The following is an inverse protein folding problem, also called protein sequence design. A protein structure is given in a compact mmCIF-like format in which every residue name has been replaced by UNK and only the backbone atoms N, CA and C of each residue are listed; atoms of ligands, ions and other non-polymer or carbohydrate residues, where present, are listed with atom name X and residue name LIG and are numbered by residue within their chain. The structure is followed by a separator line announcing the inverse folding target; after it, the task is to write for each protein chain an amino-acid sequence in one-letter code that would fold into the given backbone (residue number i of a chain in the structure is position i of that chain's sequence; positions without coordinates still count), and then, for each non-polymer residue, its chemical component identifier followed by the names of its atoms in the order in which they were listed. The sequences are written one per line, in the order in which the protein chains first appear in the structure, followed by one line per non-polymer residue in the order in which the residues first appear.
data_IF_446089099293
#
_entry.id   IF_446089099293
#
_cell.length_a   1.000
_cell.length_b   1.000
_cell.length_c   1.000
_cell.angle_alpha   90.00
_cell.angle_beta   90.00
_cell.angle_gamma   90.00
#
_symmetry.space_group_name_H-M   'P 1'
#
loop_
_entity.id
_entity.type
_entity.pdbx_description
1 polymer ?
#
# COMPACT_ATOMS: atom_id res chain seq x y z
N UNK A 1 15.77 -10.49 -18.62
CA UNK A 1 13.98 -9.62 -18.65
C UNK A 1 14.11 -8.49 -18.24
N UNK A 2 13.58 -7.55 -18.48
CA UNK A 2 13.54 -6.38 -17.91
C UNK A 2 12.58 -6.22 -16.73
N UNK A 3 13.09 -6.03 -15.36
CA UNK A 3 12.44 -6.07 -14.27
C UNK A 3 11.37 -5.16 -14.01
N UNK A 4 10.58 -5.20 -14.47
CA UNK A 4 9.27 -4.24 -13.88
C UNK A 4 9.25 -3.89 -12.14
N UNK A 5 9.09 -2.64 -12.32
CA UNK A 5 8.51 -2.19 -10.78
C UNK A 5 6.92 -1.76 -10.43
N UNK A 6 6.69 -2.33 -9.12
CA UNK A 6 5.36 -2.21 -8.91
C UNK A 6 5.21 -1.25 -7.63
N UNK A 7 4.39 0.02 -8.46
CA UNK A 7 3.23 0.61 -6.88
C UNK A 7 2.60 0.29 -6.65
N UNK A 8 2.18 -0.03 -5.84
CA UNK A 8 0.58 -0.38 -4.92
C UNK A 8 0.07 1.14 -4.33
N UNK A 9 -1.62 1.33 -4.20
CA UNK A 9 -2.23 2.29 -4.28
C UNK A 9 -3.29 1.93 -3.39
N UNK A 10 -3.27 1.96 -1.76
CA UNK A 10 -4.56 1.33 -1.12
C UNK A 10 -5.22 2.84 -1.04
N UNK A 11 -5.78 3.21 -2.07
CA UNK A 11 -6.71 4.64 -2.13
C UNK A 11 -7.83 4.57 -1.07
N UNK A 12 -9.07 5.57 -1.01
CA UNK A 12 -9.66 5.67 -0.47
C UNK A 12 -9.04 6.29 1.51
N UNK A 13 -8.36 6.36 1.54
CA UNK A 13 -7.57 6.63 3.19
C UNK A 13 -8.45 7.86 3.87
N UNK A 14 -8.93 8.76 3.39
CA UNK A 14 -10.37 9.73 3.52
C UNK A 14 -11.46 8.67 4.39
N UNK A 15 -11.87 7.93 3.52
CA UNK A 15 -13.18 7.41 3.46
C UNK A 15 -12.83 5.86 4.79
N UNK A 16 -11.54 5.70 4.54
CA UNK A 16 -10.85 4.97 5.68
C UNK A 16 -10.84 5.31 7.24
N UNK A 17 -10.15 6.51 6.87
CA UNK A 17 -9.75 7.33 8.08
C UNK A 17 -10.74 7.93 8.90
N UNK A 18 -11.91 8.78 8.37
CA UNK A 18 -13.63 8.84 8.36
C UNK A 18 -14.45 7.06 9.02
N UNK A 19 -14.00 6.38 9.29
CA UNK A 19 -14.55 5.01 9.41
C UNK A 19 -14.10 4.94 11.06
N UNK A 20 -15.11 5.09 12.05
CA UNK A 20 -15.03 4.86 13.29
C UNK A 20 -14.12 3.56 13.84
N UNK A 21 -14.69 2.73 13.09
CA UNK A 21 -14.86 1.06 13.29
C UNK A 21 -14.64 0.28 11.50
N UNK A 22 -13.26 0.44 10.94
CA UNK A 22 -13.45 -0.27 9.90
C UNK A 22 -14.12 -1.33 9.71
N UNK A 23 -15.13 -1.80 8.77
CA UNK A 23 -15.32 -3.00 8.58
C UNK A 23 -14.65 -3.68 8.10
N UNK A 24 -14.23 -5.17 8.71
CA UNK A 24 -13.46 -5.95 7.82
C UNK A 24 -14.32 -7.21 7.06
N UNK A 25 -15.58 -6.61 7.37
CA UNK A 25 -16.77 -7.74 6.74
C UNK A 25 -16.90 -7.99 5.69
N UNK A 26 -15.30 -8.47 5.19
CA UNK A 26 -15.39 -9.28 3.59
C UNK A 26 -14.69 -10.49 3.90
N UNK A 27 -15.66 -11.59 4.11
CA UNK A 27 -15.04 -12.80 4.93
C UNK A 27 -13.84 -12.93 4.20
N UNK A 28 -12.88 -13.92 5.34
CA UNK A 28 -11.47 -14.37 4.36
C UNK A 28 -11.67 -15.57 4.02
N UNK A 29 -11.22 -15.84 2.82
CA UNK A 29 -10.91 -16.87 2.27
C UNK A 29 -9.92 -17.54 3.46
N UNK A 30 -10.92 -18.73 3.60
CA UNK A 30 -10.41 -19.86 4.62
C UNK A 30 -10.16 -19.15 6.33
N UNK A 31 -11.18 -18.94 7.23
CA UNK A 31 -11.16 -19.87 8.44
C UNK A 31 -10.21 -18.95 9.47
N UNK A 32 -9.69 -17.87 9.09
CA UNK A 32 -9.11 -17.87 10.44
C UNK A 32 -9.80 -17.21 11.58
N UNK A 33 -9.91 -17.08 12.48
CA UNK A 33 -10.37 -16.38 13.62
C UNK A 33 -9.53 -15.31 13.92
N UNK A 34 -9.67 -14.10 13.44
CA UNK A 34 -8.73 -13.01 13.71
C UNK A 34 -9.50 -11.83 14.34
N UNK A 35 -9.12 -11.89 15.40
CA UNK A 35 -10.05 -10.60 16.49
C UNK A 35 -10.03 -9.25 15.71
N UNK A 36 -11.32 -9.09 15.23
CA UNK A 36 -11.01 -7.75 14.90
C UNK A 36 -10.96 -6.93 15.75
N UNK A 37 -9.48 -6.16 15.04
CA UNK A 37 -9.29 -4.64 16.55
C UNK A 37 -10.25 -3.47 15.87
N UNK A 38 -10.64 -3.14 17.10
CA UNK A 38 -10.97 -1.79 16.87
C UNK A 38 -10.07 -0.21 16.53
N UNK A 39 -8.82 -0.65 16.25
CA UNK A 39 -7.76 0.42 16.47
C UNK A 39 -8.16 0.27 14.18
N UNK A 40 -8.00 1.39 13.60
CA UNK A 40 -7.74 2.15 12.38
C UNK A 40 -6.44 1.69 11.04
N UNK A 41 -5.53 1.44 12.34
CA UNK A 41 -4.42 1.39 12.31
C UNK A 41 -3.63 0.09 11.99
N UNK A 42 -4.71 -0.96 12.89
CA UNK A 42 -4.19 -2.44 13.04
C UNK A 42 -5.18 -2.70 11.80
N UNK A 43 -6.08 -2.42 11.71
CA UNK A 43 -6.94 -2.51 10.57
C UNK A 43 -6.14 -2.79 8.73
N UNK A 44 -5.62 -1.54 8.93
CA UNK A 44 -5.41 -0.87 7.51
C UNK A 44 -3.53 -1.70 7.44
N UNK A 45 -3.29 -1.87 8.61
CA UNK A 45 -2.13 -3.26 8.23
C UNK A 45 -2.37 -4.39 7.99
N UNK A 46 -3.48 -4.73 8.95
CA UNK A 46 -4.02 -6.18 7.87
C UNK A 46 -4.58 -6.35 6.69
N UNK A 47 -5.49 -5.12 6.02
CA UNK A 47 -5.25 -5.16 4.72
C UNK A 47 -4.35 -5.89 3.80
N UNK A 48 -2.68 -4.46 4.53
CA UNK A 48 -2.04 -4.23 3.63
C UNK A 48 -0.77 -5.70 3.44
N UNK A 49 -0.81 -5.93 4.64
CA UNK A 49 -0.39 -7.92 4.97
C UNK A 49 -0.91 -8.57 4.21
N UNK A 50 -2.60 -8.68 4.16
CA UNK A 50 -2.91 -9.72 3.28
C UNK A 50 -2.49 -9.44 1.85
N UNK A 51 -2.60 -8.48 0.90
CA UNK A 51 -2.21 -8.11 -0.12
C UNK A 51 -0.69 -8.52 -0.36
N UNK A 52 -0.23 -7.84 0.63
CA UNK A 52 1.70 -7.88 0.14
C UNK A 52 2.01 -9.54 0.26
N UNK A 53 1.49 -10.19 1.36
CA UNK A 53 1.53 -11.57 1.54
C UNK A 53 1.69 -12.14 0.03
N UNK A 54 0.55 -12.16 -1.04
CA UNK A 54 0.86 -12.77 -2.09
C UNK A 54 1.60 -11.90 -3.23
N UNK A 55 2.86 -11.00 -3.03
CA UNK A 55 3.80 -10.47 -3.43
C UNK A 55 5.24 -11.38 -3.14
N UNK A 56 5.77 -11.36 -4.24
CA UNK A 56 7.27 -12.09 -4.05
C UNK A 56 8.17 -11.07 -4.43
N UNK A 57 7.75 -9.65 -4.98
CA UNK A 57 8.82 -8.34 -5.00
C UNK A 57 8.97 -7.70 -4.39
N UNK A 58 10.00 -6.90 -4.48
CA UNK A 58 10.25 -5.30 -3.47
C UNK A 58 8.78 -4.00 -4.44
N UNK A 59 7.72 -4.01 -3.57
CA UNK A 59 6.50 -3.02 -4.19
C UNK A 59 6.82 -2.25 -3.05
N UNK A 60 6.83 -0.64 -4.11
CA UNK A 60 6.66 0.33 -3.59
C UNK A 60 5.38 0.99 -2.98
N UNK A 61 4.54 1.25 -2.28
CA UNK A 61 3.86 1.02 -1.63
C UNK A 61 2.73 2.29 -0.72
N UNK A 62 1.60 3.59 -0.99
CA UNK A 62 1.59 4.19 -0.38
C UNK A 62 -0.42 3.88 0.23
N UNK A 63 -0.60 5.02 1.34
CA UNK A 63 -1.98 4.79 1.42
C UNK A 63 -2.13 6.44 1.33
N UNK A 64 -3.16 6.89 -0.15
CA UNK A 64 -3.54 7.95 -0.11
C UNK A 64 -5.13 7.89 -0.42
N UNK A 65 -5.66 9.49 -0.41
CA UNK A 65 -6.56 9.48 -1.00
C UNK A 65 -6.30 10.22 -2.56
N UNK A 66 -7.00 9.57 -3.41
CA UNK A 66 -7.27 10.29 -4.59
C UNK A 66 -7.93 11.52 -4.93
N UNK A 67 -8.65 11.98 -3.86
CA UNK A 67 -9.28 12.92 -3.72
C UNK A 67 -8.11 14.29 -3.56
N UNK A 68 -7.00 13.92 -2.78
CA UNK A 68 -5.98 15.00 -2.61
C UNK A 68 -5.14 14.81 -3.38
N UNK A 69 -5.02 15.79 -4.40
CA UNK A 69 -4.45 15.48 -5.50
C UNK A 69 -2.81 15.54 -5.29
N UNK A 70 -2.74 16.77 -4.77
CA UNK A 70 -0.87 17.06 -4.25
C UNK A 70 -0.12 16.19 -3.06
N UNK A 71 -0.71 15.61 -1.89
CA UNK A 71 -0.52 14.63 -1.88
C UNK A 71 -0.19 13.11 -1.95
N UNK A 72 -0.94 12.60 -3.30
CA UNK A 72 -0.91 11.70 -3.97
C UNK A 72 -0.02 11.94 -4.91
N UNK A 73 0.30 13.16 -5.69
CA UNK A 73 1.85 13.02 -6.60
C UNK A 73 2.43 13.18 -5.97
N UNK A 74 2.77 13.95 -5.06
CA UNK A 74 3.95 13.69 -3.90
C UNK A 74 4.70 12.30 -3.45
N UNK A 75 3.55 11.41 -3.01
CA UNK A 75 3.60 9.89 -2.83
C UNK A 75 4.13 9.54 -3.71
N UNK A 76 3.42 9.80 -5.28
CA UNK A 76 3.94 8.55 -6.26
C UNK A 76 5.11 9.13 -6.84
N UNK A 77 5.42 10.29 -6.59
CA UNK A 77 6.95 10.82 -7.32
C UNK A 77 8.17 10.51 -6.64
N UNK A 78 8.29 10.47 -5.11
CA UNK A 78 8.67 9.92 -4.01
C UNK A 78 9.40 8.56 -4.37
N UNK A 79 8.34 7.79 -4.78
CA UNK A 79 8.86 6.16 -5.08
C UNK A 79 9.45 6.13 -6.49
N UNK A 80 8.73 7.00 -7.43
CA UNK A 80 9.66 7.03 -8.90
C UNK A 80 11.02 7.72 -8.81
N UNK A 81 11.44 8.77 -8.13
CA UNK A 81 12.39 9.21 -7.71
C UNK A 81 13.37 8.15 -6.76
N UNK A 82 13.19 7.43 -5.95
CA UNK A 82 13.53 6.10 -5.42
C UNK A 82 14.38 4.65 -6.43
N UNK A 83 13.08 4.71 -7.30
CA UNK A 83 13.56 3.73 -8.51
C UNK A 83 14.59 4.42 -9.69
N UNK A 84 14.27 5.43 -9.53
CA UNK A 84 15.37 6.29 -10.86
C UNK A 84 16.45 6.12 -10.40
N UNK A 85 16.94 6.93 -8.73
CA UNK A 85 17.94 6.62 -7.96
C UNK A 85 18.35 5.55 -8.16
N UNK A 86 18.09 4.14 -7.52
CA UNK A 86 18.29 2.78 -7.54
C UNK A 86 18.87 2.44 -9.16
N UNK A 87 18.64 2.87 -10.26
CA UNK A 87 18.58 2.26 -11.92
C UNK A 87 20.76 3.58 -11.66
N UNK A 88 20.24 4.83 -11.46
CA UNK A 88 21.37 5.87 -11.95
C UNK A 88 23.11 5.38 -11.02
N UNK A 89 22.50 4.18 -9.44
CA UNK A 89 23.42 3.86 -8.98
C UNK A 89 23.86 2.69 -9.36
N UNK A 90 23.46 1.76 -10.82
CA UNK A 90 23.61 0.84 -11.15
C UNK A 90 24.43 0.85 -12.28
N UNK A 91 24.30 1.86 -13.10
CA UNK A 91 25.64 2.02 -14.15
C UNK A 91 26.97 3.08 -13.81
N UNK A 92 27.69 1.18 -13.43
CA UNK A 92 29.04 2.06 -13.75
C UNK A 92 29.63 2.15 -14.88
N UNK A 93 30.43 2.84 -15.05
CA UNK A 93 30.83 3.45 -16.87
C UNK A 93 31.54 1.87 -17.48
#
# INVERSE_FOLDING_TARGET
MKKSHFIVLFNKKDVFDAQKRPQLDGFPPDGANTTLSSDATSSLSLIKAKFLSHLTRKIYQHTVSLLYRDTFEASVMDSISEIAAKKGAVTPM
#
